data_IF_189850238023
#
_entry.id   IF_189850238023
#
_cell.length_a   1.000
_cell.length_b   1.000
_cell.length_c   1.000
_cell.angle_alpha   90.00
_cell.angle_beta   90.00
_cell.angle_gamma   90.00
#
_symmetry.space_group_name_H-M   'P 1'
#
loop_
_entity.id
_entity.type
_entity.pdbx_description
1 polymer ?
#
# COMPACT_ATOMS: atom_id res chain seq x y z
N UNK A 1 -33.77 -4.22 -22.71
CA UNK A 1 -35.03 -4.63 -21.37
C UNK A 1 -33.69 -4.86 -20.13
N UNK A 2 -32.79 -5.30 -20.44
CA UNK A 2 -31.98 -6.05 -19.38
C UNK A 2 -30.59 -4.82 -19.27
N UNK A 3 -30.05 -4.35 -19.90
CA UNK A 3 -29.58 -3.01 -19.18
C UNK A 3 -30.17 -1.83 -18.27
N UNK A 4 -31.32 -1.65 -18.79
CA UNK A 4 -32.01 -0.67 -18.22
C UNK A 4 -32.69 -1.08 -17.10
N UNK A 5 -32.82 -2.43 -16.72
CA UNK A 5 -33.16 -3.02 -15.98
C UNK A 5 -31.86 -2.87 -14.33
N UNK A 6 -30.99 -2.96 -15.32
CA UNK A 6 -29.48 -3.36 -14.18
C UNK A 6 -29.10 -2.09 -13.93
N UNK A 7 -29.64 -0.94 -14.58
CA UNK A 7 -29.36 0.94 -14.76
C UNK A 7 -29.89 1.68 -13.24
N UNK A 8 -31.52 0.57 -13.36
CA UNK A 8 -32.42 1.14 -12.11
C UNK A 8 -32.18 0.51 -11.04
N UNK A 9 -31.51 -0.90 -11.07
CA UNK A 9 -31.25 -1.52 -9.21
C UNK A 9 -29.92 -0.75 -9.31
N UNK A 10 -29.27 -0.43 -10.24
CA UNK A 10 -28.16 0.27 -9.90
C UNK A 10 -28.34 2.03 -9.10
N UNK A 11 -29.39 2.18 -9.82
CA UNK A 11 -29.96 4.00 -9.09
C UNK A 11 -30.33 3.67 -7.75
N UNK A 12 -31.12 2.76 -7.55
CA UNK A 12 -31.58 2.31 -6.69
C UNK A 12 -31.02 1.70 -5.18
N UNK A 13 -29.61 1.01 -5.66
CA UNK A 13 -28.68 0.59 -4.48
C UNK A 13 -28.25 1.97 -4.24
N UNK A 14 -27.80 2.79 -5.39
CA UNK A 14 -27.45 4.28 -4.92
C UNK A 14 -28.34 4.89 -3.94
N UNK A 15 -29.26 5.33 -4.56
CA UNK A 15 -30.24 5.99 -3.60
C UNK A 15 -30.51 5.82 -1.91
N UNK A 16 -30.48 3.95 -2.00
CA UNK A 16 -30.24 3.27 -0.59
C UNK A 16 -29.19 4.05 0.56
N UNK A 17 -28.35 3.49 -0.86
CA UNK A 17 -26.22 4.07 0.13
C UNK A 17 -26.94 5.35 0.36
N UNK A 18 -27.49 6.48 -0.12
CA UNK A 18 -27.11 7.32 0.10
C UNK A 18 -27.99 8.08 1.29
N UNK A 19 -29.27 6.88 1.33
CA UNK A 19 -30.27 7.62 2.50
C UNK A 19 -29.51 7.44 3.69
N UNK A 20 -29.31 5.69 3.62
CA UNK A 20 -28.21 5.00 4.89
C UNK A 20 -27.30 5.86 5.19
N UNK A 21 -26.51 6.14 3.80
CA UNK A 21 -25.24 7.07 4.61
C UNK A 21 -25.13 8.18 4.83
N UNK A 22 -26.43 8.91 4.40
CA UNK A 22 -26.34 10.33 4.74
C UNK A 22 -26.34 10.43 6.99
N UNK A 23 -27.26 9.33 7.32
CA UNK A 23 -26.81 9.22 8.37
C UNK A 23 -25.73 9.13 9.57
N UNK A 24 -24.66 8.54 8.56
CA UNK A 24 -23.29 7.83 9.21
C UNK A 24 -22.46 9.55 9.31
N UNK A 25 -22.18 9.17 11.11
CA UNK A 25 -22.02 10.61 11.34
C UNK A 25 -20.52 9.87 12.21
N UNK A 26 -20.11 11.30 12.83
CA UNK A 26 -18.43 11.07 13.46
C UNK A 26 -16.76 11.30 13.19
N UNK A 27 -15.79 10.80 13.72
CA UNK A 27 -14.67 10.96 13.39
C UNK A 27 -14.30 9.71 12.57
N UNK A 28 -13.78 9.19 11.29
CA UNK A 28 -12.45 8.01 11.13
C UNK A 28 -11.18 8.42 10.91
N UNK A 29 -10.45 8.05 11.40
CA UNK A 29 -8.80 8.09 11.39
C UNK A 29 -8.37 6.72 10.86
N UNK A 30 -8.03 6.91 9.57
CA UNK A 30 -7.42 6.21 8.61
C UNK A 30 -5.96 6.40 8.43
N UNK A 31 -5.32 5.09 8.79
CA UNK A 31 -3.73 5.17 8.22
C UNK A 31 -3.25 4.12 7.15
N UNK A 32 -2.58 4.71 6.67
CA UNK A 32 -2.09 3.74 5.52
C UNK A 32 -0.57 3.43 4.78
N UNK A 33 0.04 3.21 4.18
CA UNK A 33 0.90 3.00 4.21
C UNK A 33 1.36 3.82 2.84
N UNK A 34 2.46 4.27 2.54
CA UNK A 34 2.77 5.68 1.32
C UNK A 34 2.69 4.66 -0.28
N UNK A 35 2.91 3.55 0.01
CA UNK A 35 2.63 2.80 -1.78
C UNK A 35 1.32 2.59 -1.71
N UNK A 36 -0.14 2.25 -0.97
CA UNK A 36 -1.06 2.09 -0.70
C UNK A 36 -1.70 3.60 -1.55
N UNK A 37 -1.27 4.75 -0.93
CA UNK A 37 -1.52 5.97 -1.06
C UNK A 37 -1.88 5.83 -2.54
N UNK A 38 -1.15 5.85 -3.45
CA UNK A 38 -0.23 6.03 -4.39
C UNK A 38 -1.02 5.47 -5.77
N UNK A 39 -2.21 4.07 -5.14
CA UNK A 39 -2.73 3.49 -6.10
C UNK A 39 -4.56 3.94 -6.03
N UNK A 40 -5.52 3.01 -6.53
CA UNK A 40 -6.45 3.53 -6.38
C UNK A 40 -7.21 4.08 -5.21
N UNK A 41 -6.63 4.64 -4.25
CA UNK A 41 -7.57 4.91 -3.15
C UNK A 41 -8.06 6.10 -3.03
N UNK A 42 -7.88 7.09 -4.15
CA UNK A 42 -8.04 8.17 -4.02
C UNK A 42 -9.70 8.30 -4.84
N UNK A 43 -9.72 7.38 -5.67
CA UNK A 43 -11.18 6.93 -6.41
C UNK A 43 -12.17 6.46 -5.43
N UNK A 44 -11.73 5.43 -4.65
CA UNK A 44 -12.85 4.85 -3.22
C UNK A 44 -12.57 6.13 -2.44
N UNK A 45 -12.02 7.00 -1.87
CA UNK A 45 -11.73 8.01 -0.79
C UNK A 45 -13.18 9.00 -1.36
N UNK A 46 -12.82 9.60 -2.66
CA UNK A 46 -13.50 10.33 -3.28
C UNK A 46 -15.51 9.62 -3.34
N UNK A 47 -15.63 8.18 -3.43
CA UNK A 47 -17.07 8.17 -3.47
C UNK A 47 -17.60 7.75 -1.91
N UNK A 48 -16.59 7.17 -1.18
CA UNK A 48 -16.75 7.81 0.26
C UNK A 48 -17.20 8.71 1.11
N UNK A 49 -16.67 9.88 0.89
CA UNK A 49 -16.47 11.36 1.35
C UNK A 49 -18.14 11.90 0.64
N UNK A 50 -18.36 11.09 -1.08
CA UNK A 50 -19.68 12.00 -1.24
C UNK A 50 -20.77 10.98 -0.67
N UNK A 51 -20.41 9.67 -0.41
CA UNK A 51 -22.16 8.88 0.28
C UNK A 51 -22.26 9.41 1.63
N UNK A 52 -20.75 9.77 2.38
CA UNK A 52 -20.96 10.01 3.92
C UNK A 52 -20.10 11.09 4.25
N UNK A 53 -21.11 12.44 3.70
CA UNK A 53 -20.52 13.47 3.88
C UNK A 53 -20.49 14.55 5.07
N UNK A 54 -21.13 13.89 6.14
CA UNK A 54 -21.06 13.98 7.71
C UNK A 54 -20.11 13.52 8.99
N UNK A 55 -18.90 12.59 8.01
CA UNK A 55 -17.96 12.23 8.55
C UNK A 55 -17.05 12.92 8.56
N UNK A 56 -16.42 12.76 9.69
CA UNK A 56 -15.05 13.63 9.63
C UNK A 56 -13.88 13.02 9.55
N UNK A 57 -12.68 12.78 8.39
CA UNK A 57 -12.13 11.75 7.93
C UNK A 57 -10.67 12.68 8.00
N UNK A 58 -9.37 11.64 8.58
CA UNK A 58 -8.68 11.87 9.20
C UNK A 58 -7.81 11.00 8.60
N UNK A 59 -6.26 11.03 7.62
CA UNK A 59 -5.68 10.39 7.34
C UNK A 59 -4.38 10.58 7.41
N UNK A 60 -4.05 9.63 8.50
CA UNK A 60 -2.31 9.39 8.53
C UNK A 60 -1.44 8.51 7.42
N UNK A 61 -0.40 8.86 6.86
CA UNK A 61 0.31 7.76 5.96
C UNK A 61 1.43 8.01 6.62
N UNK A 62 1.97 6.65 7.11
CA UNK A 62 3.62 5.63 7.54
C UNK A 62 3.62 4.42 6.99
N UNK A 63 4.79 4.15 8.04
CA UNK A 63 4.92 2.51 7.29
C UNK A 63 3.82 1.88 8.47
N UNK A 64 3.65 0.15 8.15
CA UNK A 64 2.67 -0.30 8.09
C UNK A 64 3.05 -0.80 9.82
N UNK A 65 4.22 -0.95 10.43
CA UNK A 65 4.42 -0.86 11.36
C UNK A 65 4.06 0.01 12.39
N UNK A 66 4.45 1.82 12.30
CA UNK A 66 4.03 2.30 12.81
C UNK A 66 2.38 2.51 12.86
N UNK A 67 2.05 2.32 11.69
CA UNK A 67 0.42 2.51 11.85
C UNK A 67 0.07 1.26 12.45
N UNK A 68 0.45 0.07 13.00
CA UNK A 68 -0.37 -0.89 13.40
C UNK A 68 -0.01 -0.40 15.01
N UNK A 69 1.25 0.00 15.38
CA UNK A 69 1.07 0.18 16.57
C UNK A 69 -0.02 1.36 17.33
N UNK A 70 0.01 2.24 16.14
CA UNK A 70 -1.14 3.74 16.28
C UNK A 70 -2.75 2.66 16.79
N UNK A 71 -2.66 1.65 15.75
CA UNK A 71 -4.44 1.08 15.28
C UNK A 71 -4.36 0.27 17.21
N UNK A 72 -3.69 -0.37 17.45
CA UNK A 72 -3.27 -1.27 18.64
C UNK A 72 -3.40 -0.30 20.27
N UNK A 73 -3.34 1.19 19.92
CA UNK A 73 -3.34 1.89 21.30
C UNK A 73 -4.73 3.06 20.94
N UNK A 74 -5.34 2.39 19.59
CA UNK A 74 -6.53 2.98 19.66
C UNK A 74 -6.56 4.64 18.89
N UNK A 75 -5.52 4.85 18.70
CA UNK A 75 -5.17 6.19 17.53
C UNK A 75 -5.47 6.15 16.60
N UNK A 76 -5.93 5.04 15.76
CA UNK A 76 -6.32 4.88 14.48
C UNK A 76 -7.55 3.64 14.46
N UNK A 77 -8.37 3.89 13.78
CA UNK A 77 -9.53 2.99 13.55
C UNK A 77 -9.64 1.81 12.21
N UNK A 78 -8.99 2.39 11.40
CA UNK A 78 -8.55 1.70 10.00
C UNK A 78 -7.51 1.88 9.32
N UNK A 79 -6.31 0.21 9.53
CA UNK A 79 -5.19 0.50 8.65
C UNK A 79 -5.26 -0.04 7.68
N UNK A 80 -4.41 0.20 6.51
CA UNK A 80 -4.31 -0.39 5.33
C UNK A 80 -2.95 -0.37 5.21
N UNK A 81 -2.41 -1.48 5.01
CA UNK A 81 -0.66 -1.64 5.10
C UNK A 81 -0.43 -3.14 4.60
N UNK A 82 1.07 -3.31 4.28
CA UNK A 82 1.62 -4.65 3.69
C UNK A 82 1.94 -5.24 5.38
N UNK A 83 1.07 -6.43 5.28
CA UNK A 83 1.59 -7.79 5.79
C UNK A 83 2.90 -8.12 6.07
N UNK A 84 2.86 -8.21 7.27
CA UNK A 84 4.57 -9.19 7.33
C UNK A 84 4.82 -10.62 6.87
N UNK A 85 5.55 -11.24 6.15
CA UNK A 85 5.80 -12.89 6.10
C UNK A 85 5.44 -13.62 7.20
N UNK A 86 4.26 -14.76 7.19
CA UNK A 86 3.99 -15.46 7.85
C UNK A 86 2.97 -15.01 9.24
N UNK A 87 2.36 -13.50 8.62
CA UNK A 87 1.25 -13.38 9.84
C UNK A 87 0.19 -13.48 8.58
N UNK A 88 -0.86 -14.01 9.75
CA UNK A 88 -2.37 -14.45 8.88
C UNK A 88 -3.68 -13.84 9.17
N UNK A 89 -3.25 -12.59 9.53
CA UNK A 89 -4.56 -11.11 10.71
C UNK A 89 -4.76 -10.31 9.43
N UNK A 90 -5.73 -9.32 9.46
CA UNK A 90 -6.28 -8.66 8.54
C UNK A 90 -7.23 -9.02 7.52
N UNK A 91 -7.49 -8.63 6.64
CA UNK A 91 -8.46 -8.87 5.43
C UNK A 91 -8.22 -8.60 4.38
N UNK A 92 -7.61 -9.38 3.68
CA UNK A 92 -6.54 -9.39 2.18
C UNK A 92 -7.74 -8.43 1.22
N UNK A 93 -6.55 -7.34 0.85
CA UNK A 93 -7.01 -6.21 -0.13
C UNK A 93 -6.57 -6.79 -1.27
N UNK A 94 -5.17 -6.04 -1.70
CA UNK A 94 -4.36 -7.12 -2.88
C UNK A 94 -3.52 -8.00 -2.41
N UNK A 95 -2.90 -8.56 -3.66
CA UNK A 95 -1.04 -8.91 -3.74
C UNK A 95 -0.89 -8.34 -4.95
N UNK A 96 0.59 -8.12 -4.37
CA UNK A 96 1.28 -7.38 -5.82
C UNK A 96 2.53 -8.36 -5.67
N UNK A 97 3.53 -8.37 -6.67
CA UNK A 97 5.17 -8.79 -6.86
C UNK A 97 5.77 -7.49 -6.43
N UNK A 98 7.08 -7.68 -5.79
CA UNK A 98 7.80 -6.55 -5.58
C UNK A 98 8.80 -7.00 -6.82
N UNK A 99 8.85 -5.85 -7.31
CA UNK A 99 10.05 -5.26 -7.84
C UNK A 99 11.21 -4.71 -7.76
N UNK A 100 12.01 -4.80 -8.43
CA UNK A 100 13.61 -4.02 -8.15
C UNK A 100 13.75 -3.06 -9.15
N UNK A 101 13.82 -1.83 -8.98
CA UNK A 101 13.39 -0.75 -9.93
C UNK A 101 15.07 0.21 -9.30
N UNK A 102 15.19 0.89 -10.88
CA UNK A 102 15.97 2.44 -10.45
C UNK A 102 15.78 3.31 -11.95
N UNK A 103 16.40 4.25 -11.55
CA UNK A 103 15.73 5.05 -12.47
C UNK A 103 16.72 5.15 -13.96
N UNK A 104 17.61 5.03 -13.66
CA UNK A 104 18.70 4.49 -14.80
C UNK A 104 19.21 2.97 -14.76
N UNK A 105 19.38 2.13 -15.95
CA UNK A 105 20.06 0.81 -15.93
C UNK A 105 21.11 0.85 -15.12
N UNK A 106 21.18 0.02 -14.10
CA UNK A 106 22.25 -0.28 -13.15
C UNK A 106 23.74 -0.52 -13.67
N UNK A 107 24.64 -0.15 -13.76
CA UNK A 107 25.93 -0.50 -14.14
C UNK A 107 27.20 -1.36 -13.24
N UNK A 108 26.22 -2.17 -12.45
CA UNK A 108 26.72 -3.13 -11.44
C UNK A 108 26.56 -4.82 -11.79
N UNK A 109 27.95 -5.15 -11.75
CA UNK A 109 27.80 -6.81 -12.15
C UNK A 109 27.51 -7.55 -10.89
N UNK A 110 27.86 -8.95 -11.11
CA UNK A 110 27.89 -9.82 -9.67
C UNK A 110 28.36 -9.70 -9.08
N UNK A 111 29.86 -9.55 -8.90
CA UNK A 111 30.99 -9.32 -8.09
C UNK A 111 31.17 -8.26 -7.44
N UNK A 112 30.16 -7.30 -7.73
CA UNK A 112 30.17 -5.53 -6.84
C UNK A 112 28.80 -6.07 -5.74
N UNK A 113 29.31 -5.44 -5.09
CA UNK A 113 27.81 -5.04 -3.84
C UNK A 113 26.71 -4.41 -4.26
N UNK A 114 25.14 -4.95 -4.52
CA UNK A 114 24.33 -4.19 -4.52
C UNK A 114 23.88 -2.54 -4.31
N UNK A 115 24.09 -2.17 -4.46
CA UNK A 115 23.95 -0.43 -4.02
C UNK A 115 22.36 -0.08 -3.62
N UNK A 116 22.37 -0.44 -2.30
CA UNK A 116 20.41 -0.35 -1.78
C UNK A 116 20.05 1.16 -1.40
N UNK A 117 19.51 1.28 -1.89
CA UNK A 117 18.40 2.28 -1.14
C UNK A 117 16.86 1.90 -0.16
N UNK A 118 16.81 1.75 0.62
CA UNK A 118 15.95 1.41 1.44
C UNK A 118 15.04 1.83 2.42
N UNK A 119 14.22 1.93 2.99
CA UNK A 119 13.03 1.94 4.13
C UNK A 119 14.04 2.45 5.05
N UNK A 120 13.87 3.26 6.20
CA UNK A 120 14.13 3.36 7.48
C UNK A 120 13.56 2.27 8.41
N UNK A 121 14.01 1.14 9.03
CA UNK A 121 13.91 0.24 9.82
C UNK A 121 12.66 0.69 10.82
N UNK A 122 11.83 0.30 11.53
CA UNK A 122 11.33 -0.90 10.44
C UNK A 122 10.43 -0.98 9.39
N UNK A 123 10.89 -1.77 8.52
CA UNK A 123 9.91 -1.47 7.42
C UNK A 123 9.89 -3.46 7.05
N UNK A 124 8.24 -3.63 6.32
CA UNK A 124 8.54 -5.20 5.58
C UNK A 124 9.04 -5.34 4.06
N UNK A 125 8.94 -4.04 3.42
CA UNK A 125 10.22 -4.08 2.44
C UNK A 125 11.74 -4.24 2.36
N UNK A 126 11.61 -3.94 3.57
CA UNK A 126 13.33 -3.83 3.55
C UNK A 126 13.71 -5.60 4.04
N UNK A 127 12.50 -5.85 5.19
CA UNK A 127 13.07 -6.95 6.07
C UNK A 127 12.87 -8.19 4.79
N UNK A 128 12.19 -8.19 3.44
CA UNK A 128 11.97 -9.05 2.30
C UNK A 128 13.33 -8.77 1.67
N UNK A 129 14.25 -7.43 1.20
CA UNK A 129 14.71 -7.57 0.74
C UNK A 129 16.36 -8.07 0.95
N UNK A 130 16.55 -7.77 1.95
CA UNK A 130 17.89 -8.26 2.90
C UNK A 130 17.77 -9.74 3.10
N UNK A 131 16.32 -10.02 3.49
CA UNK A 131 16.20 -11.81 3.46
C UNK A 131 16.67 -12.58 2.57
N UNK A 132 16.04 -11.84 1.50
CA UNK A 132 16.32 -12.57 -0.28
C UNK A 132 17.68 -12.18 -0.29
N UNK A 133 18.67 -11.67 -0.82
CA UNK A 133 19.94 -11.20 -0.64
C UNK A 133 20.78 -12.00 -0.03
N UNK A 134 20.44 -12.32 1.17
CA UNK A 134 21.07 -13.00 2.44
C UNK A 134 21.02 -14.38 1.91
N UNK A 135 19.80 -14.80 1.42
CA UNK A 135 19.47 -16.67 1.31
C UNK A 135 19.93 -16.48 -0.17
N UNK A 136 20.21 -15.62 -0.94
CA UNK A 136 20.82 -15.53 -2.58
C UNK A 136 22.80 -15.68 -2.73
N UNK A 137 22.88 -15.67 -0.82
CA UNK A 137 24.62 -15.02 -0.93
C UNK A 137 24.82 -13.81 -1.93
N UNK A 138 24.31 -12.78 -2.10
CA UNK A 138 24.30 -11.94 -2.88
C UNK A 138 24.82 -10.70 -2.02
N UNK A 139 25.95 -10.35 -2.23
CA UNK A 139 27.04 -9.25 -1.17
C UNK A 139 25.54 -7.83 -1.68
N UNK A 140 25.86 -6.65 -0.67
CA UNK A 140 24.61 -5.31 -1.01
C UNK A 140 25.72 -4.67 0.04
N UNK A 141 25.17 -3.26 -0.28
CA UNK A 141 25.67 -2.35 0.74
C UNK A 141 24.50 -1.24 0.33
N UNK A 142 24.15 -0.81 1.87
CA UNK A 142 23.01 0.55 1.88
C UNK A 142 23.68 1.93 1.78
N UNK A 143 23.31 2.32 0.55
CA UNK A 143 23.93 3.52 0.11
C UNK A 143 23.08 4.73 0.59
N UNK A 144 21.71 4.30 0.67
CA UNK A 144 20.51 5.72 1.18
C UNK A 144 19.53 5.03 1.84
N UNK A 145 18.87 5.42 3.09
CA UNK A 145 17.95 5.17 4.04
C UNK A 145 17.49 6.77 4.01
N UNK A 146 15.88 6.18 3.50
CA UNK A 146 14.89 7.09 3.60
C UNK A 146 13.41 6.40 4.52
N UNK A 147 12.82 7.33 5.38
CA UNK A 147 11.59 7.16 5.78
C UNK A 147 9.84 7.51 4.94
N UNK A 148 10.43 7.85 3.51
CA UNK A 148 8.99 7.87 2.69
C UNK A 148 9.72 7.44 1.67
N UNK A 149 8.40 7.13 0.43
CA UNK A 149 8.78 6.52 -0.56
C UNK A 149 9.47 7.53 -1.59
N UNK A 150 9.15 8.77 -1.69
CA UNK A 150 9.56 10.20 -2.18
C UNK A 150 10.73 10.11 -1.80
N UNK A 151 11.19 10.02 -0.97
CA UNK A 151 12.28 10.19 -0.87
C UNK A 151 13.07 8.72 -1.25
N UNK A 152 13.11 7.67 -1.43
CA UNK A 152 13.16 6.38 -1.80
C UNK A 152 13.66 6.55 -3.29
N UNK A 153 12.52 6.95 -3.87
CA UNK A 153 12.43 7.77 -5.40
C UNK A 153 13.47 8.77 -5.59
N UNK A 154 13.64 9.57 -5.12
CA UNK A 154 15.11 11.01 -5.25
C UNK A 154 16.17 10.23 -5.34
N UNK A 155 16.38 9.23 -4.33
CA UNK A 155 17.74 8.53 -4.30
C UNK A 155 17.95 7.82 -5.66
N UNK A 156 16.87 6.80 -6.00
CA UNK A 156 16.93 6.28 -6.97
C UNK A 156 16.90 7.03 -8.40
N UNK A 157 16.66 8.41 -8.85
CA UNK A 157 16.95 9.03 -9.95
C UNK A 157 17.98 9.92 -10.15
N UNK A 158 18.72 9.98 -8.88
CA UNK A 158 19.70 10.87 -8.58
C UNK A 158 20.83 9.54 -9.05
N UNK A 159 20.51 8.43 -9.26
CA UNK A 159 21.62 7.63 -9.38
C UNK A 159 22.23 6.62 -8.31
N UNK A 160 22.05 6.90 -6.90
CA UNK A 160 22.65 6.51 -5.64
C UNK A 160 22.38 5.14 -5.99
N UNK A 161 21.78 4.58 -6.18
CA UNK A 161 21.39 2.96 -6.17
C UNK A 161 19.96 2.47 -6.76
N UNK A 162 19.39 1.31 -6.35
CA UNK A 162 18.28 0.93 -6.47
C UNK A 162 17.18 0.32 -5.31
N UNK A 163 15.98 0.57 -5.68
CA UNK A 163 15.26 0.44 -4.74
C UNK A 163 14.26 -0.95 -4.87
N UNK A 164 13.34 -0.85 -4.27
CA UNK A 164 12.13 -1.75 -4.64
C UNK A 164 10.80 -1.67 -3.97
N UNK A 165 9.92 -1.56 -4.91
CA UNK A 165 8.42 -1.26 -4.69
C UNK A 165 7.62 -2.58 -5.15
N UNK A 166 6.26 -2.33 -4.92
CA UNK A 166 5.05 -3.17 -5.51
C UNK A 166 4.80 -3.01 -6.81
N UNK A 167 5.20 -3.90 -7.87
CA UNK A 167 5.19 -3.89 -9.53
C UNK A 167 4.04 -3.09 -10.16
N UNK A 168 2.83 -3.00 -9.57
CA UNK A 168 1.81 -2.22 -9.94
C UNK A 168 2.01 -0.74 -9.69
N UNK A 169 2.94 -0.16 -8.69
CA UNK A 169 2.99 0.98 -8.18
C UNK A 169 4.47 1.48 -8.34
N UNK A 170 4.82 1.18 -8.90
CA UNK A 170 5.97 1.43 -9.77
C UNK A 170 6.15 3.24 -10.13
N UNK A 171 6.59 4.37 -9.27
CA UNK A 171 7.11 5.71 -9.21
C UNK A 171 7.63 6.21 -10.63
N UNK A 172 6.67 6.94 -11.16
CA UNK A 172 7.02 7.76 -12.68
C UNK A 172 8.40 8.17 -12.68
N UNK A 173 9.47 7.40 -13.58
CA UNK A 173 11.00 7.87 -13.71
C UNK A 173 11.76 6.84 -13.19
N UNK A 174 11.15 6.15 -12.49
CA UNK A 174 11.69 4.37 -12.24
C UNK A 174 11.15 3.68 -13.43
N UNK A 175 12.11 2.67 -13.44
CA UNK A 175 12.06 1.51 -14.19
C UNK A 175 12.45 -0.08 -13.79
N UNK A 176 11.44 -0.99 -13.71
CA UNK A 176 11.79 -2.20 -13.06
C UNK A 176 13.63 -2.27 -14.04
N UNK A 177 14.30 -3.19 -12.95
CA UNK A 177 15.89 -3.56 -13.69
C UNK A 177 14.60 -5.17 -13.96
N UNK A 178 15.77 -5.29 -15.68
CA UNK A 178 15.78 -6.71 -16.38
C UNK A 178 16.25 -7.76 -15.29
N UNK A 179 15.28 -9.28 -15.58
CA UNK A 179 16.60 -10.25 -15.18
C UNK A 179 17.77 -10.15 -15.38
N UNK A 180 18.82 -10.68 -15.22
CA UNK A 180 20.20 -10.94 -15.65
C UNK A 180 21.51 -10.06 -14.76
N UNK A 181 20.71 -9.16 -13.81
CA UNK A 181 21.44 -8.39 -13.07
C UNK A 181 22.22 -9.17 -11.87
N UNK A 182 21.60 -10.39 -11.50
CA UNK A 182 22.19 -11.66 -10.42
C UNK A 182 21.45 -10.72 -8.83
N UNK A 183 20.09 -10.25 -9.05
CA UNK A 183 19.13 -10.01 -8.04
C UNK A 183 18.20 -11.19 -8.13
N UNK A 184 17.81 -11.48 -6.53
CA UNK A 184 16.88 -12.51 -6.39
C UNK A 184 15.55 -12.37 -6.54
N UNK A 185 14.44 -12.92 -6.52
CA UNK A 185 13.44 -12.76 -6.62
C UNK A 185 12.57 -12.33 -5.29
N UNK A 186 12.09 -11.54 -5.29
CA UNK A 186 11.51 -11.17 -3.68
C UNK A 186 10.14 -11.54 -3.93
N UNK A 187 9.37 -12.23 -4.33
CA UNK A 187 8.35 -12.85 -4.30
C UNK A 187 6.85 -11.20 -4.29
N UNK A 188 5.80 -11.73 -3.49
CA UNK A 188 4.99 -11.35 -3.31
C UNK A 188 4.97 -10.20 -2.16
N UNK A 189 4.21 -8.98 -2.14
CA UNK A 189 3.47 -8.40 -0.62
C UNK A 189 1.90 -8.44 -0.68
N UNK A 190 1.68 -8.07 0.27
CA UNK A 190 0.12 -7.96 0.88
C UNK A 190 -0.36 -7.05 1.36
N UNK A 191 -1.13 -6.61 1.02
CA UNK A 191 -1.40 -5.35 1.62
C UNK A 191 -3.18 -5.71 1.87
N UNK A 192 -3.40 -5.27 3.33
CA UNK A 192 -4.34 -5.87 4.55
C UNK A 192 -4.63 -4.86 4.95
N UNK A 193 -6.13 -4.92 5.31
CA UNK A 193 -7.39 -4.08 6.59
C UNK A 193 -7.13 -4.77 7.39
N UNK A 194 -6.64 -3.74 8.99
CA UNK A 194 -6.56 -3.89 10.03
C UNK A 194 -7.69 -2.60 10.62
N UNK A 195 -8.36 -3.53 11.94
CA UNK A 195 -9.57 -2.84 12.60
C UNK A 195 -9.36 -2.97 13.57
N UNK A 196 -9.81 -1.33 14.54
CA UNK A 196 -9.96 -1.32 16.13
C UNK A 196 -11.05 -1.99 16.23
N UNK A 197 -11.06 -2.93 17.52
CA UNK A 197 -12.31 -3.73 17.63
C UNK A 197 -13.03 -3.01 17.80
N UNK A 198 -13.29 -1.37 18.28
CA UNK A 198 -14.50 -0.57 18.40
C UNK A 198 -15.09 -0.17 17.43
N UNK A 199 -14.08 -0.16 15.89
CA UNK A 199 -14.56 0.44 15.05
C UNK A 199 -14.87 -0.69 14.17
N UNK A 200 -15.81 -2.08 14.66
CA UNK A 200 -16.47 -3.10 13.89
C UNK A 200 -17.48 -2.82 12.86
N UNK A 201 -17.96 -1.04 13.12
CA UNK A 201 -19.00 -0.91 12.95
C UNK A 201 -19.23 0.96 12.42
N UNK A 202 -20.09 1.63 11.76
CA UNK A 202 -20.11 2.82 11.53
C UNK A 202 -18.74 3.36 10.79
N UNK A 203 -18.44 4.23 10.78
CA UNK A 203 -17.63 4.33 9.06
C UNK A 203 -16.50 4.27 8.97
N UNK A 204 -15.61 3.11 9.82
CA UNK A 204 -14.36 2.11 9.34
C UNK A 204 -14.80 1.31 8.50
N UNK A 205 -15.90 0.33 9.65
CA UNK A 205 -16.80 -0.73 8.55
C UNK A 205 -16.69 -0.60 7.09
N UNK A 206 -17.38 1.09 6.89
CA UNK A 206 -18.37 1.31 5.74
C UNK A 206 -17.30 1.49 4.35
N UNK A 207 -15.94 2.47 5.16
CA UNK A 207 -14.97 2.68 4.78
C UNK A 207 -14.21 0.80 3.92
N UNK A 208 -13.73 0.22 5.47
CA UNK A 208 -13.37 -1.31 4.85
C UNK A 208 -13.83 -2.33 3.98
N UNK A 209 -15.52 -1.86 3.89
CA UNK A 209 -16.00 -3.01 2.98
C UNK A 209 -15.84 -2.16 1.67
N UNK A 210 -16.20 -0.22 1.33
CA UNK A 210 -15.40 0.02 0.01
C UNK A 210 -14.27 -0.57 -0.39
N UNK A 211 -13.43 -0.25 0.64
CA UNK A 211 -11.61 -0.52 -0.04
C UNK A 211 -12.02 -1.58 -0.48
N UNK A 212 -12.55 -2.74 -0.17
CA UNK A 212 -12.71 -4.48 -0.34
C UNK A 212 -12.99 -4.84 -1.90
N UNK A 213 -14.64 -3.91 -1.71
CA UNK A 213 -15.71 -3.70 -2.95
C UNK A 213 -14.72 -3.10 -3.88
N UNK A 214 -14.01 -2.29 -3.69
CA UNK A 214 -13.55 -1.57 -4.98
C UNK A 214 -12.57 -2.68 -5.86
N UNK A 215 -11.96 -3.41 -5.33
CA UNK A 215 -11.25 -4.74 -6.65
C UNK A 215 -9.88 -3.63 -6.70
N UNK A 216 -9.36 -2.98 -5.82
CA UNK A 216 -8.34 -2.16 -5.96
C UNK A 216 -6.75 -3.58 -6.32
N UNK A 217 -6.93 -3.38 -7.85
CA UNK A 217 -5.48 -4.19 -8.02
C UNK A 217 -4.29 -3.10 -8.52
N UNK A 218 -3.18 -3.40 -7.59
CA UNK A 218 -2.19 -2.67 -7.89
C UNK A 218 -1.42 -2.27 -9.77
N UNK A 219 -2.21 -1.88 -10.34
CA UNK A 219 -1.87 -1.76 -11.99
C UNK A 219 -2.36 -0.16 -11.86
#
# INVERSE_FOLDING_TARGET
MIEFARGILAANERAQRYFVGSQLRGRLRFGTSEDFVVSRLPEVLREFVRTHPLVEFELTVGKSGELNEKLARGELDLVCGKRRRGADHGRLVSRDRLAWVSGDLPSFDQSTPVPLILYSSPSVTREIVLAALEQSGRSWRIVCTSSSLSGLRTAALAGLGITVVPHGLIPAGLAEIPNGHGLPDLGTVEFVLLSNSRARRGPAAELADAILASGIRMT
#
